data_IF_373723583825
#
_entry.id   IF_373723583825
#
_cell.length_a   1.000
_cell.length_b   1.000
_cell.length_c   1.000
_cell.angle_alpha   90.00
_cell.angle_beta   90.00
_cell.angle_gamma   90.00
#
_symmetry.space_group_name_H-M   'P 1'
#
loop_
_entity.id
_entity.type
_entity.pdbx_description
1 polymer ?
#
# COMPACT_ATOMS: atom_id res chain seq x y z
N UNK A 1 -12.51 -2.48 25.71
CA UNK A 1 -13.62 -2.72 25.81
C UNK A 1 -13.77 -4.18 26.30
N UNK A 2 -14.81 -4.66 26.60
CA UNK A 2 -15.08 -6.07 26.90
C UNK A 2 -15.29 -6.49 25.60
N UNK A 3 -15.08 -8.20 25.41
CA UNK A 3 -15.41 -8.54 24.30
C UNK A 3 -15.87 -10.15 24.46
N UNK A 4 -15.73 -10.94 23.82
CA UNK A 4 -16.38 -12.41 23.73
C UNK A 4 -15.58 -13.02 24.60
N UNK A 5 -15.78 -14.32 24.86
CA UNK A 5 -14.64 -15.39 25.51
C UNK A 5 -13.96 -14.34 27.06
N UNK A 6 -14.74 -14.00 27.97
CA UNK A 6 -13.97 -13.26 29.04
C UNK A 6 -12.61 -11.79 29.00
N UNK A 7 -12.85 -12.03 27.12
CA UNK A 7 -11.69 -10.91 26.91
C UNK A 7 -11.70 -9.49 27.13
N UNK A 8 -10.43 -8.55 27.01
CA UNK A 8 -10.84 -7.21 26.43
C UNK A 8 -10.08 -7.35 25.70
N UNK A 9 -10.34 -5.82 24.89
CA UNK A 9 -10.21 -5.47 23.13
C UNK A 9 -10.02 -4.02 23.03
N UNK A 10 -8.85 -3.80 21.95
CA UNK A 10 -9.25 -2.52 21.72
C UNK A 10 -8.86 -2.49 20.15
N UNK A 11 -9.81 -2.15 19.29
CA UNK A 11 -10.08 -2.50 18.30
C UNK A 11 -9.50 -0.80 17.17
N UNK A 12 -9.06 -1.12 16.40
CA UNK A 12 -8.45 0.28 15.58
C UNK A 12 -9.18 0.01 14.64
N UNK A 13 -9.19 0.72 13.11
CA UNK A 13 -9.44 0.70 11.94
C UNK A 13 -8.83 0.06 11.20
N UNK A 14 -9.61 -0.74 10.16
CA UNK A 14 -8.80 -1.65 9.07
C UNK A 14 -8.23 -2.65 9.36
N UNK A 15 -8.89 -3.51 10.71
CA UNK A 15 -7.89 -5.05 11.08
C UNK A 15 -7.11 -4.93 12.33
N UNK A 16 -6.90 -3.78 12.48
CA UNK A 16 -5.73 -3.67 13.96
C UNK A 16 -6.00 -4.01 15.03
N UNK A 17 -5.50 -5.18 15.88
CA UNK A 17 -6.47 -4.70 17.13
C UNK A 17 -5.68 -5.80 18.33
N UNK A 18 -5.97 -5.67 19.42
CA UNK A 18 -5.49 -6.14 20.26
C UNK A 18 -6.69 -6.75 21.49
N UNK A 19 -6.18 -8.00 21.72
CA UNK A 19 -7.11 -8.52 22.70
C UNK A 19 -6.20 -9.25 23.60
N UNK A 20 -6.55 -9.28 24.74
CA UNK A 20 -6.34 -9.75 25.86
C UNK A 20 -7.51 -11.22 26.57
N UNK A 21 -6.88 -12.21 27.12
CA UNK A 21 -7.74 -13.11 27.47
C UNK A 21 -6.46 -13.70 29.31
N UNK A 22 -7.46 -12.70 29.95
CA UNK A 22 -6.45 -13.02 31.26
C UNK A 22 -6.40 -14.64 32.05
N UNK A 23 -7.79 -15.67 31.57
CA UNK A 23 -7.76 -16.36 32.31
C UNK A 23 -6.63 -17.45 31.32
N UNK A 24 -6.68 -16.88 30.19
CA UNK A 24 -5.58 -18.02 29.58
C UNK A 24 -3.96 -16.94 29.90
N UNK A 25 -4.08 -15.88 30.01
CA UNK A 25 -2.68 -15.39 30.04
C UNK A 25 -2.26 -14.90 29.18
N UNK A 26 -2.84 -14.74 27.90
CA UNK A 26 -2.63 -14.47 26.47
C UNK A 26 -2.47 -12.36 25.64
N UNK A 27 -2.17 -12.33 25.67
CA UNK A 27 -2.24 -10.92 24.47
C UNK A 27 -2.14 -11.42 23.28
N UNK A 28 -2.86 -10.75 22.57
CA UNK A 28 -2.59 -11.02 20.91
C UNK A 28 -2.96 -9.57 20.59
N UNK A 29 -1.95 -9.31 19.48
CA UNK A 29 -1.66 -8.16 18.91
C UNK A 29 -1.67 -8.69 17.19
N UNK A 30 -2.63 -7.98 16.56
CA UNK A 30 -2.70 -7.67 14.91
C UNK A 30 -3.00 -5.93 14.37
N UNK A 31 -1.60 -6.07 13.78
CA UNK A 31 -1.53 -5.08 12.54
C UNK A 31 -2.41 -5.46 11.19
N UNK A 32 -2.99 -4.35 11.27
CA UNK A 32 -4.60 -5.12 9.82
C UNK A 32 -4.36 -3.67 8.82
N UNK A 33 -4.58 -3.94 7.76
CA UNK A 33 -4.43 -3.42 6.41
C UNK A 33 -5.92 -4.00 5.73
N UNK A 34 -7.05 -4.79 6.52
CA UNK A 34 -8.30 -5.00 5.31
C UNK A 34 -9.25 -5.00 6.26
N UNK A 35 -10.44 -4.67 5.50
CA UNK A 35 -11.70 -5.28 5.87
C UNK A 35 -12.29 -6.65 6.55
N UNK A 36 -13.36 -6.57 7.22
CA UNK A 36 -14.25 -7.58 7.44
C UNK A 36 -13.41 -8.60 8.54
N UNK A 37 -13.08 -7.78 9.84
CA UNK A 37 -12.32 -7.99 11.30
C UNK A 37 -13.03 -9.65 11.64
N UNK A 38 -14.70 -9.31 11.52
CA UNK A 38 -15.03 -10.71 12.08
C UNK A 38 -14.60 -11.97 11.43
N UNK A 39 -14.10 -11.83 10.15
CA UNK A 39 -13.92 -13.19 9.74
C UNK A 39 -12.35 -13.35 10.56
N UNK A 40 -11.50 -12.55 10.51
CA UNK A 40 -10.30 -12.59 11.57
C UNK A 40 -10.46 -12.93 13.05
N UNK A 41 -11.34 -12.51 13.40
CA UNK A 41 -11.69 -13.13 15.02
C UNK A 41 -12.19 -14.24 15.16
N UNK A 42 -13.09 -14.76 14.48
CA UNK A 42 -13.71 -15.99 14.21
C UNK A 42 -12.98 -17.09 14.16
N UNK A 43 -11.87 -16.68 13.01
CA UNK A 43 -10.36 -17.81 13.12
C UNK A 43 -9.76 -17.94 13.95
N UNK A 44 -9.73 -16.77 15.20
CA UNK A 44 -8.94 -16.83 16.12
C UNK A 44 -9.85 -17.51 17.14
N UNK A 45 -10.76 -17.42 17.21
CA UNK A 45 -11.84 -18.26 18.70
C UNK A 45 -11.84 -20.01 17.97
N UNK A 46 -11.57 -19.88 16.79
CA UNK A 46 -11.95 -21.32 16.24
C UNK A 46 -10.86 -21.84 16.87
N UNK A 47 -9.70 -21.20 16.18
CA UNK A 47 -8.33 -22.16 15.78
C UNK A 47 -7.03 -21.72 16.99
N UNK A 48 -7.17 -20.55 17.65
CA UNK A 48 -5.69 -19.98 18.44
C UNK A 48 -6.18 -20.10 20.31
N UNK A 49 -7.53 -19.77 20.59
CA UNK A 49 -8.35 -19.38 21.37
C UNK A 49 -8.31 -20.93 22.28
N UNK A 50 -8.80 -22.35 21.66
CA UNK A 50 -8.98 -23.43 21.99
C UNK A 50 -7.37 -24.32 22.42
N UNK A 51 -6.50 -23.45 21.47
CA UNK A 51 -5.23 -24.15 21.88
C UNK A 51 -4.58 -23.73 22.72
N UNK A 52 -4.89 -22.42 23.38
CA UNK A 52 -4.02 -22.26 24.90
C UNK A 52 -4.51 -23.42 25.79
N UNK A 53 -2.95 -23.47 26.44
CA UNK A 53 -3.08 -23.89 27.55
C UNK A 53 -2.30 -23.56 29.02
N UNK A 54 -2.27 -24.13 30.16
CA UNK A 54 -1.90 -23.13 31.27
C UNK A 54 -0.37 -23.42 31.34
N UNK A 55 0.06 -24.23 30.63
CA UNK A 55 1.62 -24.80 30.28
C UNK A 55 2.34 -24.85 29.35
N UNK A 56 3.60 -24.43 28.97
CA UNK A 56 3.87 -24.67 28.15
C UNK A 56 3.85 -26.31 26.96
N UNK A 57 3.85 -25.82 25.69
CA UNK A 57 4.26 -27.06 25.20
C UNK A 57 5.47 -27.47 25.33
N UNK A 58 5.55 -29.09 25.33
CA UNK A 58 6.59 -29.81 24.67
C UNK A 58 7.44 -29.23 23.01
N UNK A 59 8.49 -29.03 22.97
CA UNK A 59 9.26 -28.61 21.78
C UNK A 59 8.64 -30.16 20.51
N UNK A 60 8.39 -29.63 19.67
CA UNK A 60 7.99 -30.28 18.49
C UNK A 60 8.45 -29.24 17.08
N UNK A 61 9.79 -30.09 16.65
CA UNK A 61 10.80 -29.50 16.02
C UNK A 61 10.39 -29.85 14.71
N UNK A 62 9.72 -30.65 14.43
CA UNK A 62 8.69 -31.46 13.13
C UNK A 62 7.69 -29.90 12.45
N UNK A 63 6.68 -29.77 13.54
CA UNK A 63 5.49 -28.59 13.69
C UNK A 63 6.20 -27.26 13.51
N UNK A 64 6.94 -27.03 14.18
CA UNK A 64 7.92 -25.93 14.17
C UNK A 64 9.05 -25.85 12.42
N UNK A 65 9.24 -26.61 12.27
CA UNK A 65 9.97 -26.49 10.77
C UNK A 65 8.38 -26.85 9.66
N UNK A 66 7.78 -26.69 9.91
CA UNK A 66 6.55 -27.07 9.09
C UNK A 66 6.21 -25.25 9.19
N UNK A 67 5.84 -24.74 10.26
CA UNK A 67 5.29 -23.66 10.40
C UNK A 67 6.54 -22.62 10.05
N UNK A 68 7.88 -22.72 9.98
CA UNK A 68 8.77 -21.70 9.42
C UNK A 68 9.12 -21.79 8.08
N UNK A 69 8.56 -22.86 7.63
CA UNK A 69 8.29 -22.93 6.05
C UNK A 69 7.23 -22.33 5.42
N UNK A 70 5.94 -22.79 6.05
CA UNK A 70 5.12 -21.67 5.70
C UNK A 70 5.17 -20.41 6.20
N UNK A 71 5.33 -19.63 6.44
CA UNK A 71 6.04 -18.36 7.11
C UNK A 71 7.23 -17.83 6.07
N UNK A 72 8.36 -18.91 5.30
CA UNK A 72 9.18 -18.32 4.67
C UNK A 72 8.80 -18.01 3.23
N UNK A 73 7.57 -18.67 2.92
CA UNK A 73 7.01 -18.79 1.51
C UNK A 73 5.79 -17.38 1.57
N UNK A 74 4.88 -17.03 2.57
CA UNK A 74 4.39 -15.51 2.30
C UNK A 74 4.90 -14.59 1.67
N UNK A 75 4.58 -14.37 0.63
CA UNK A 75 5.32 -12.90 0.16
C UNK A 75 4.04 -12.30 -0.55
N UNK A 76 3.96 -10.90 -0.54
CA UNK A 76 3.01 -10.10 -0.91
C UNK A 76 3.63 -10.04 -2.75
N UNK A 77 2.32 -10.43 -3.46
CA UNK A 77 2.49 -10.70 -4.82
C UNK A 77 3.53 -9.16 -5.70
N UNK A 78 4.03 -9.32 -6.64
CA UNK A 78 4.64 -8.42 -7.16
C UNK A 78 3.85 -8.03 -8.52
N UNK A 79 3.26 -7.10 -9.20
CA UNK A 79 3.24 -6.66 -10.38
C UNK A 79 3.39 -7.37 -11.01
N UNK A 80 2.89 -8.10 -12.50
CA UNK A 80 3.53 -8.82 -13.20
C UNK A 80 3.23 -8.44 -14.33
N UNK A 81 4.12 -8.47 -15.09
CA UNK A 81 4.37 -7.75 -16.57
C UNK A 81 6.02 -7.79 -17.18
N UNK A 82 6.24 -6.75 -18.48
CA UNK A 82 7.57 -6.52 -18.74
C UNK A 82 8.09 -5.52 -18.00
N UNK A 83 9.21 -5.11 -18.08
CA UNK A 83 10.33 -4.20 -17.01
C UNK A 83 10.22 -2.77 -18.38
N UNK A 84 9.62 -3.03 -19.72
CA UNK A 84 10.00 -2.02 -20.32
C UNK A 84 8.80 -1.94 -21.82
N UNK A 85 8.37 -0.96 -21.58
CA UNK A 85 7.21 -0.84 -22.97
C UNK A 85 7.90 0.01 -24.14
N UNK A 86 7.17 0.23 -25.12
CA UNK A 86 7.40 0.72 -26.43
C UNK A 86 7.05 2.60 -26.23
N UNK A 87 5.78 2.29 -25.11
CA UNK A 87 5.24 3.94 -24.75
C UNK A 87 6.00 4.27 -23.86
N UNK A 88 7.02 3.45 -22.98
CA UNK A 88 7.53 4.16 -21.65
C UNK A 88 8.84 5.49 -22.05
N UNK A 89 9.87 5.49 -23.31
CA UNK A 89 10.17 6.85 -23.94
C UNK A 89 9.42 8.18 -24.04
N UNK A 90 8.47 7.68 -24.72
CA UNK A 90 7.18 8.82 -24.92
C UNK A 90 6.98 9.49 -23.79
N UNK A 91 6.22 8.90 -22.68
CA UNK A 91 5.83 9.25 -21.55
C UNK A 91 6.44 9.31 -20.49
N UNK A 92 7.72 8.80 -20.06
CA UNK A 92 9.07 9.42 -19.39
C UNK A 92 9.16 10.74 -18.86
N UNK A 93 9.36 11.12 -17.94
CA UNK A 93 9.25 12.57 -18.12
C UNK A 93 7.86 13.60 -18.27
N UNK A 94 7.22 12.86 -18.75
CA UNK A 94 5.92 14.13 -18.80
C UNK A 94 5.31 13.82 -17.50
N UNK A 95 4.64 14.96 -17.44
CA UNK A 95 3.88 15.74 -15.61
C UNK A 95 2.60 15.91 -16.25
N UNK A 96 1.63 14.97 -15.66
CA UNK A 96 0.37 15.23 -16.06
C UNK A 96 -0.69 16.04 -14.80
N UNK A 97 -1.23 16.83 -15.32
CA UNK A 97 -1.99 17.35 -14.51
C UNK A 97 -3.58 16.88 -13.98
N UNK A 98 -3.62 17.04 -12.96
CA UNK A 98 -5.07 16.63 -12.16
C UNK A 98 -6.07 17.58 -11.92
N UNK A 99 -5.31 19.09 -11.65
CA UNK A 99 -6.86 20.04 -11.28
C UNK A 99 -7.21 20.27 -12.01
N UNK A 100 -7.48 19.90 -13.49
CA UNK A 100 -9.15 20.12 -14.14
C UNK A 100 -9.80 18.80 -14.34
N UNK A 101 -9.21 17.83 -13.21
CA UNK A 101 -10.41 16.73 -13.36
C UNK A 101 -12.01 17.54 -12.42
N UNK A 102 -13.09 16.93 -13.42
CA UNK A 102 -14.16 17.83 -13.14
C UNK A 102 -14.69 17.56 -11.57
N UNK A 103 -14.66 16.07 -10.62
CA UNK A 103 -14.54 15.20 -9.35
C UNK A 103 -13.05 15.97 -8.68
N UNK A 104 -12.83 17.39 -8.57
CA UNK A 104 -11.51 18.30 -7.91
C UNK A 104 -10.97 17.02 -6.79
N UNK A 105 -10.22 16.64 -7.47
CA UNK A 105 -9.04 15.95 -6.98
C UNK A 105 -9.02 16.20 -5.30
N UNK A 106 -9.26 17.49 -4.75
CA UNK A 106 -9.14 18.05 -3.45
C UNK A 106 -9.95 16.72 -2.44
N UNK A 107 -10.35 15.74 -3.02
CA UNK A 107 -11.14 14.77 -1.86
C UNK A 107 -10.01 13.73 -1.76
N UNK A 108 -8.90 13.54 -2.00
CA UNK A 108 -8.35 12.20 -1.74
C UNK A 108 -7.69 12.17 -0.47
N UNK A 109 -8.66 11.27 0.56
CA UNK A 109 -8.88 11.10 1.69
C UNK A 109 -7.98 10.52 1.68
N UNK A 110 -6.48 10.55 1.84
CA UNK A 110 -5.47 9.61 2.58
C UNK A 110 -5.78 9.27 4.04
N UNK A 111 -6.34 8.64 4.19
CA UNK A 111 -6.59 8.19 5.70
C UNK A 111 -5.57 7.27 6.30
N UNK A 112 -4.68 8.18 6.87
CA UNK A 112 -3.28 7.40 7.41
C UNK A 112 -3.97 7.36 9.25
N UNK A 113 -5.07 7.44 9.39
CA UNK A 113 -5.72 7.18 10.82
C UNK A 113 -5.26 7.90 11.85
N UNK A 114 -4.97 9.28 11.10
CA UNK A 114 -4.55 10.85 11.83
C UNK A 114 -5.95 11.68 11.88
N UNK A 115 -6.52 11.26 11.07
CA UNK A 115 -8.00 12.41 10.60
C UNK A 115 -8.17 12.91 9.50
N UNK A 116 -9.12 13.64 9.13
CA UNK A 116 -9.46 13.89 7.57
C UNK A 116 -8.43 15.08 7.29
N UNK A 117 -6.99 14.62 6.86
CA UNK A 117 -6.13 15.50 5.81
C UNK A 117 -6.75 15.72 4.72
N UNK A 118 -6.65 16.63 4.14
CA UNK A 118 -7.32 17.39 2.59
C UNK A 118 -6.21 17.01 1.92
N UNK A 119 -5.72 16.03 0.94
CA UNK A 119 -4.13 15.89 0.49
C UNK A 119 -4.77 16.56 -1.28
N UNK A 120 -4.76 17.55 -2.04
CA UNK A 120 -5.04 18.20 -3.11
C UNK A 120 -3.97 17.28 -3.93
N UNK A 121 -4.14 16.50 -4.68
CA UNK A 121 -3.12 15.77 -5.54
C UNK A 121 -2.74 16.75 -7.11
N UNK A 122 -2.08 17.60 -6.93
CA UNK A 122 -2.19 18.07 -8.40
C UNK A 122 -1.33 17.94 -9.52
N UNK A 123 -0.48 17.01 -9.32
CA UNK A 123 0.40 16.49 -10.42
C UNK A 123 1.33 15.16 -10.50
N UNK A 124 1.65 14.39 -11.58
CA UNK A 124 2.29 13.26 -11.42
C UNK A 124 3.45 12.99 -12.66
N UNK A 125 4.93 12.67 -12.00
CA UNK A 125 5.42 12.65 -13.37
C UNK A 125 6.35 11.11 -12.83
N UNK A 126 6.32 10.45 -13.90
CA UNK A 126 7.37 8.84 -14.24
C UNK A 126 8.58 9.42 -15.29
N UNK A 127 9.33 8.53 -14.14
CA UNK A 127 10.76 8.72 -15.21
C UNK A 127 10.92 7.05 -15.05
N UNK A 128 11.04 6.31 -16.39
CA UNK A 128 11.13 5.04 -16.76
C UNK A 128 12.78 5.02 -17.43
N UNK A 129 13.42 6.21 -17.35
CA UNK A 129 14.40 6.33 -17.84
C UNK A 129 15.42 6.61 -17.13
N UNK A 130 15.52 6.75 -15.83
CA UNK A 130 15.95 7.11 -14.55
C UNK A 130 17.37 5.77 -14.29
N UNK A 131 18.49 6.58 -14.84
CA UNK A 131 19.67 5.35 -14.33
C UNK A 131 19.93 5.26 -13.26
N UNK A 132 19.43 5.97 -12.08
CA UNK A 132 19.83 6.09 -10.72
C UNK A 132 19.42 4.49 -10.08
N UNK A 133 19.09 3.84 -10.47
CA UNK A 133 18.90 2.50 -10.58
C UNK A 133 19.81 1.44 -10.66
N UNK A 134 20.22 1.67 -11.82
CA UNK A 134 21.08 0.61 -12.19
C UNK A 134 20.07 -0.77 -12.92
N UNK A 135 18.98 -0.73 -12.77
CA UNK A 135 18.05 -1.81 -12.39
C UNK A 135 16.88 -0.99 -13.66
N UNK A 136 15.85 -2.10 -14.21
CA UNK A 136 14.47 -1.63 -15.12
C UNK A 136 13.93 -1.28 -13.78
N UNK A 137 13.11 -0.41 -13.94
CA UNK A 137 12.09 -0.04 -12.61
C UNK A 137 11.33 1.95 -13.45
N UNK A 138 11.18 2.13 -12.08
CA UNK A 138 10.24 3.91 -12.42
C UNK A 138 10.86 4.32 -11.27
N UNK A 139 10.84 5.91 -11.85
CA UNK A 139 10.88 6.72 -10.04
C UNK A 139 9.26 7.50 -10.73
N UNK A 140 8.29 7.20 -9.53
CA UNK A 140 6.95 7.84 -9.36
C UNK A 140 7.39 9.15 -8.36
N UNK A 141 7.05 10.65 -9.00
CA UNK A 141 7.08 11.68 -8.49
C UNK A 141 5.39 12.57 -8.41
N UNK A 142 5.40 12.39 -7.38
CA UNK A 142 3.60 13.33 -7.07
C UNK A 142 4.20 14.68 -6.29
N UNK A 143 3.43 15.44 -7.05
CA UNK A 143 3.22 16.85 -6.18
C UNK A 143 1.47 17.34 -5.51
N UNK A 144 1.96 17.27 -4.58
CA UNK A 144 0.33 17.76 -4.07
C UNK A 144 0.65 19.17 -3.43
N UNK A 145 -0.09 19.68 -2.06
CA UNK A 145 -0.04 21.02 -1.07
C UNK A 145 0.86 20.86 0.01
N UNK A 146 1.53 19.44 0.09
CA UNK A 146 2.20 19.03 1.09
C UNK A 146 3.87 19.45 0.52
N UNK A 147 3.81 18.80 -0.58
CA UNK A 147 5.71 18.87 -1.37
C UNK A 147 5.45 18.03 -2.55
N UNK A 148 6.60 17.72 -3.34
CA UNK A 148 7.12 16.77 -4.07
C UNK A 148 7.64 15.52 -3.26
N UNK A 149 7.13 14.38 -4.02
CA UNK A 149 6.98 12.92 -3.26
C UNK A 149 7.85 11.95 -4.38
N UNK A 150 8.46 11.44 -3.99
CA UNK A 150 8.96 10.28 -4.63
C UNK A 150 9.20 8.91 -4.00
N UNK A 151 8.55 8.54 -5.03
CA UNK A 151 8.52 6.51 -4.97
C UNK A 151 9.31 5.85 -5.76
N UNK A 152 10.47 5.17 -5.49
CA UNK A 152 11.54 4.49 -6.24
C UNK A 152 11.07 3.08 -6.57
N UNK A 153 10.63 2.14 -7.77
CA UNK A 153 9.97 0.95 -8.27
C UNK A 153 11.29 0.12 -8.67
N UNK A 154 10.93 -0.89 -8.28
CA UNK A 154 12.09 -1.73 -8.94
C UNK A 154 11.43 -2.40 -9.68
N UNK A 155 11.91 -3.62 -10.93
CA UNK A 155 11.21 -4.18 -11.58
C UNK A 155 11.15 -5.85 -11.14
N UNK A 156 9.99 -6.86 -10.91
CA UNK A 156 10.47 -8.35 -10.46
C UNK A 156 11.08 -8.27 -8.79
N UNK A 157 11.53 -7.08 -8.22
CA UNK A 157 11.47 -7.19 -6.71
C UNK A 157 10.94 -5.96 -6.16
N UNK A 158 11.36 -6.05 -4.58
CA UNK A 158 10.96 -5.03 -3.89
C UNK A 158 12.09 -4.11 -4.09
N UNK A 159 12.38 -2.53 -4.01
CA UNK A 159 12.72 -1.53 -4.18
C UNK A 159 12.46 -1.12 -2.74
N UNK A 160 13.61 -1.36 -1.71
CA UNK A 160 13.42 -0.71 -0.47
C UNK A 160 14.36 0.59 -0.31
N UNK A 161 12.68 1.80 -0.21
CA UNK A 161 13.52 3.01 0.26
C UNK A 161 12.98 3.87 0.81
N UNK A 162 12.58 4.72 1.16
CA UNK A 162 12.01 6.02 1.47
C UNK A 162 11.04 6.90 0.92
N UNK A 163 9.96 7.30 1.45
CA UNK A 163 8.91 8.39 0.76
C UNK A 163 8.73 9.60 1.84
N UNK A 164 8.19 10.58 1.47
CA UNK A 164 7.31 11.66 2.07
C UNK A 164 5.48 10.98 1.64
N UNK A 165 5.68 10.14 1.06
CA UNK A 165 4.01 10.09 0.01
C UNK A 165 2.96 10.43 1.32
N UNK A 166 3.11 9.29 2.15
CA UNK A 166 2.31 8.55 3.12
C UNK A 166 2.52 9.63 4.19
N UNK A 167 3.23 10.59 4.49
CA UNK A 167 3.32 11.94 5.80
C UNK A 167 2.28 12.51 5.97
N UNK A 168 1.82 12.58 6.60
CA UNK A 168 0.62 13.63 7.13
C UNK A 168 1.03 15.22 6.85
N UNK A 169 2.52 15.09 6.94
CA UNK A 169 3.29 16.55 7.03
C UNK A 169 3.99 16.96 5.82
N UNK A 170 4.04 16.22 5.07
CA UNK A 170 4.55 15.85 3.16
C UNK A 170 6.67 15.77 3.39
N UNK A 171 7.20 15.55 5.53
CA UNK A 171 8.21 15.72 4.90
C UNK A 171 8.74 15.11 6.00
N UNK A 172 8.01 13.87 6.65
CA UNK A 172 8.39 12.83 7.63
C UNK A 172 8.73 11.55 7.11
N UNK A 173 10.15 11.17 6.20
CA UNK A 173 11.05 9.96 5.72
C UNK A 173 9.77 8.94 6.08
N UNK A 174 9.05 7.86 5.46
CA UNK A 174 8.21 6.76 5.96
C UNK A 174 9.20 5.44 5.03
N UNK A 175 9.69 4.61 5.97
CA UNK A 175 10.06 3.19 5.17
C UNK A 175 9.01 3.16 4.05
N UNK A 176 8.98 2.76 2.77
CA UNK A 176 8.30 2.40 1.70
C UNK A 176 9.15 0.50 0.52
N UNK A 177 8.93 0.17 0.86
CA UNK A 177 9.02 -1.07 -0.22
C UNK A 177 8.20 -1.14 -1.67
N UNK A 178 8.55 -0.73 -2.89
CA UNK A 178 7.84 -0.68 -3.91
C UNK A 178 8.50 -1.15 -5.67
N UNK A 179 7.30 -1.78 -6.20
CA UNK A 179 7.83 -2.53 -7.34
C UNK A 179 6.67 -2.30 -8.39
N UNK A 180 7.12 -2.09 -9.64
CA UNK A 180 6.18 -2.15 -10.48
C UNK A 180 6.47 -2.56 -11.96
N UNK A 181 5.45 -2.90 -13.07
CA UNK A 181 5.67 -3.64 -13.78
C UNK A 181 4.62 -3.06 -15.29
N UNK A 182 5.29 -3.21 -16.48
CA UNK A 182 4.15 -2.87 -17.50
C UNK A 182 3.32 -4.29 -18.03
N UNK A 183 2.02 -3.89 -17.46
CA UNK A 183 1.05 -4.90 -18.04
C UNK A 183 0.43 -5.02 -19.34
N UNK A 184 0.75 -3.67 -19.79
CA UNK A 184 0.31 -3.91 -21.60
C UNK A 184 1.16 -2.77 -21.57
N UNK A 185 1.25 -2.38 -23.02
CA UNK A 185 2.01 -1.63 -24.06
C UNK A 185 1.74 -0.35 -23.37
N UNK A 186 0.69 0.08 -23.10
CA UNK A 186 0.53 1.33 -22.56
C UNK A 186 -0.08 1.41 -21.16
N UNK A 187 0.10 0.23 -20.20
CA UNK A 187 -0.08 -0.08 -19.20
C UNK A 187 0.76 0.02 -17.85
N UNK A 188 0.92 0.61 -16.81
CA UNK A 188 1.97 0.61 -16.05
C UNK A 188 1.30 0.69 -14.37
N UNK A 189 1.53 -0.52 -14.04
CA UNK A 189 1.20 -0.45 -12.60
C UNK A 189 2.50 -0.86 -11.68
N UNK A 190 2.01 -0.07 -10.27
CA UNK A 190 2.92 0.03 -9.31
C UNK A 190 2.25 -0.41 -8.32
N UNK A 191 3.10 -1.35 -7.14
CA UNK A 191 2.10 -0.96 -5.95
C UNK A 191 3.65 -0.84 -5.03
N UNK A 192 3.17 -0.17 -3.59
CA UNK A 192 3.49 0.57 -2.70
C UNK A 192 3.32 -0.12 -1.38
N UNK A 193 4.25 -0.27 -0.87
CA UNK A 193 3.89 -1.24 0.87
C UNK A 193 4.92 -0.16 1.59
N UNK A 194 4.44 0.12 2.68
CA UNK A 194 4.35 1.10 3.93
C UNK A 194 4.97 0.22 5.26
N UNK A 195 6.40 -0.14 4.90
CA UNK A 195 7.43 -1.28 5.62
C UNK A 195 6.29 -1.16 7.33
N UNK A 196 6.50 -0.35 8.02
CA UNK A 196 5.92 0.42 9.27
C UNK A 196 4.80 0.20 9.63
N UNK A 197 3.82 -0.18 8.38
CA UNK A 197 2.11 0.03 8.66
C UNK A 197 1.54 -1.50 7.71
N UNK A 198 0.30 -1.49 7.81
CA UNK A 198 -0.57 -3.16 7.07
C UNK A 198 -0.86 -2.39 5.22
N UNK A 199 -0.76 -0.89 5.23
CA UNK A 199 -1.31 -0.34 4.14
C UNK A 199 -0.19 -0.73 3.15
N UNK A 200 -1.32 -0.53 2.18
CA UNK A 200 -0.21 -0.97 0.49
C UNK A 200 -1.79 0.17 -0.62
N UNK A 201 -0.71 0.71 -1.52
CA UNK A 201 -1.22 1.35 -2.42
C UNK A 201 -1.20 0.64 -3.89
N UNK A 202 -1.57 0.40 -4.42
CA UNK A 202 -1.73 -0.45 -5.99
C UNK A 202 -2.12 1.17 -6.82
N UNK A 203 -1.00 1.15 -7.89
CA UNK A 203 -1.53 2.35 -8.77
C UNK A 203 -1.32 1.84 -10.33
N UNK A 204 -2.57 2.08 -11.09
CA UNK A 204 -2.86 1.41 -12.17
C UNK A 204 -2.97 2.62 -13.33
N UNK A 205 -1.85 2.95 -14.08
CA UNK A 205 -1.56 4.11 -14.79
C UNK A 205 -1.68 3.89 -16.63
N UNK A 206 -2.77 4.12 -17.12
CA UNK A 206 -3.25 3.91 -18.36
C UNK A 206 -2.96 5.04 -19.45
N UNK A 207 -2.13 5.09 -20.33
CA UNK A 207 -1.49 6.06 -20.67
C UNK A 207 -1.99 5.79 -22.38
N UNK A 208 -2.38 7.73 -22.52
CA UNK A 208 -2.86 7.91 -23.96
C UNK A 208 -1.85 9.24 -24.31
N UNK A 209 -1.73 9.38 -25.49
CA UNK A 209 -0.68 10.32 -26.43
C UNK A 209 -0.79 11.66 -25.43
N UNK A 210 -1.66 12.43 -25.33
CA UNK A 210 -1.51 13.70 -23.98
C UNK A 210 -2.61 13.13 -22.48
N UNK A 211 -2.95 12.16 -22.32
CA UNK A 211 -3.40 11.78 -21.13
C UNK A 211 -3.11 10.35 -20.30
N UNK A 212 -3.51 10.68 -18.96
CA UNK A 212 -3.26 9.59 -18.45
C UNK A 212 -4.60 8.97 -17.52
N UNK A 213 -4.74 7.79 -17.60
CA UNK A 213 -6.38 7.62 -16.87
C UNK A 213 -5.16 6.86 -15.56
N UNK A 214 -5.45 7.37 -14.52
CA UNK A 214 -4.59 6.59 -13.36
C UNK A 214 -6.16 5.74 -12.23
N UNK A 215 -6.09 4.36 -12.06
CA UNK A 215 -6.99 4.03 -10.79
C UNK A 215 -6.08 3.75 -9.73
N UNK A 216 -6.67 4.56 -8.59
CA UNK A 216 -5.80 4.79 -7.09
C UNK A 216 -6.34 3.49 -6.57
N UNK A 217 -5.90 2.24 -6.00
CA UNK A 217 -6.14 1.48 -4.95
C UNK A 217 -5.81 1.22 -3.78
N UNK A 218 -6.26 1.40 -2.69
CA UNK A 218 -5.87 0.77 -1.13
C UNK A 218 -6.66 0.13 -0.89
N UNK A 219 -5.34 -1.03 0.14
CA UNK A 219 -6.04 -2.19 0.56
C UNK A 219 -6.81 -2.24 1.70
N UNK A 220 -7.33 -1.10 2.49
CA UNK A 220 -8.11 -0.60 3.47
C UNK A 220 -8.48 0.92 3.47
N UNK A 221 -9.13 1.28 2.91
CA UNK A 221 -9.71 3.11 3.31
C UNK A 221 -11.24 3.13 3.99
N UNK A 222 -11.26 4.23 4.30
CA UNK A 222 -12.89 4.66 4.65
C UNK A 222 -13.56 5.21 3.70
N UNK A 223 -14.79 4.81 3.85
CA UNK A 223 -15.93 5.10 2.42
C UNK A 223 -16.12 3.64 1.61
N UNK A 224 -16.71 3.84 1.11
CA UNK A 224 -17.84 3.12 -0.18
C UNK A 224 -16.79 2.85 -1.29
N UNK A 225 -15.52 3.52 -1.79
CA UNK A 225 -14.79 3.74 -2.69
C UNK A 225 -13.45 3.36 -2.13
N UNK A 226 -13.06 2.20 -2.94
CA UNK A 226 -11.59 1.67 -2.75
C UNK A 226 -11.32 2.21 -3.48
N UNK A 227 -10.87 2.10 -4.90
CA UNK A 227 -10.12 2.65 -5.89
C UNK A 227 -11.17 4.16 -6.33
N UNK A 228 -9.89 4.99 -6.68
CA UNK A 228 -10.16 5.97 -7.25
C UNK A 228 -9.72 6.06 -8.59
N UNK A 229 -10.27 6.39 -9.69
CA UNK A 229 -10.30 6.93 -10.92
C UNK A 229 -9.68 8.44 -10.99
N UNK A 230 -8.70 8.64 -11.48
CA UNK A 230 -8.44 9.84 -12.18
C UNK A 230 -8.30 10.48 -13.29
N UNK A 231 -8.64 11.04 -14.10
CA UNK A 231 -8.02 11.73 -15.37
C UNK A 231 -7.06 12.80 -15.25
N UNK A 232 -5.64 12.60 -15.96
CA UNK A 232 -5.00 13.53 -16.18
C UNK A 232 -4.42 13.84 -17.72
N UNK A 233 -4.10 15.46 -17.72
CA UNK A 233 -3.65 15.90 -18.67
C UNK A 233 -1.87 16.07 -19.10
N UNK A 234 -1.48 16.09 -20.06
CA UNK A 234 -0.29 16.77 -19.92
C UNK A 234 0.11 17.56 -19.89
N UNK A 235 0.65 18.48 -18.77
CA UNK A 235 0.89 19.67 -18.50
C UNK A 235 1.90 20.27 -19.25
N UNK A 236 1.33 21.08 -20.36
CA UNK A 236 1.82 22.07 -21.30
C UNK A 236 2.83 23.12 -21.05
N UNK A 237 4.27 23.13 -20.57
CA UNK A 237 4.48 24.12 -20.20
C UNK A 237 4.57 25.45 -21.21
N UNK A 238 3.47 26.61 -20.87
CA UNK A 238 3.48 27.98 -21.47
C UNK A 238 4.81 28.44 -21.57
N UNK A 239 5.58 28.68 -22.83
CA UNK A 239 7.15 28.86 -22.92
C UNK A 239 6.71 30.86 -22.92
#
# INVERSE_FOLDING_TARGET
>A
WRARHGAYSGNGAFGQFCEMWPEHDVVLAITGGKEGMEVIQDLIWEHLLPATRPSALPEDHGVQQALHSKLSRLAIPLPQGQPRSPLAAKVSQHTYDFRAHEQNPTDLRFDFGHGPFFVTFATITFDFTASSTQEDGCICTIVDNRGCHEVVCGHGHWHKGTTTVNSTDGHTLQPVAASGAWTADNTYEMQWCFVETAFRTTLVCHFEEDRITLNWHENARFGDVKSLQLQGRVLMLSR
#
